data_IF_801913884677
#
_entry.id   IF_801913884677
#
_cell.length_a   1.000
_cell.length_b   1.000
_cell.length_c   1.000
_cell.angle_alpha   90.00
_cell.angle_beta   90.00
_cell.angle_gamma   90.00
#
_symmetry.space_group_name_H-M   'P 1'
#
loop_
_entity.id
_entity.type
_entity.pdbx_description
1 polymer ?
#
# COMPACT_ATOMS: atom_id res chain seq x y z
N UNK A 1 13.00 -3.16 -6.37
CA UNK A 1 12.71 -2.23 -7.65
C UNK A 1 11.10 -1.83 -7.17
N UNK A 2 10.77 -0.36 -6.87
CA UNK A 2 9.13 -0.82 -7.08
C UNK A 2 8.16 -1.05 -7.74
N UNK A 3 7.48 -2.06 -7.33
CA UNK A 3 6.04 -2.26 -8.34
C UNK A 3 5.96 -1.37 -9.81
N UNK A 4 6.18 0.10 -8.98
CA UNK A 4 5.26 1.36 -10.38
C UNK A 4 6.95 1.04 -11.33
N UNK A 5 7.65 1.43 -10.87
CA UNK A 5 8.92 1.21 -11.97
C UNK A 5 9.26 -0.01 -12.68
N UNK A 6 8.51 -1.25 -12.24
CA UNK A 6 8.38 -2.48 -13.19
C UNK A 6 7.20 -2.32 -14.01
N UNK A 7 6.30 -1.49 -13.84
CA UNK A 7 5.18 -1.01 -15.04
C UNK A 7 6.01 -0.47 -16.00
N UNK A 8 6.41 0.80 -15.29
CA UNK A 8 7.06 1.45 -16.44
C UNK A 8 8.23 0.75 -17.73
N UNK A 9 9.06 0.03 -16.86
CA UNK A 9 9.65 -1.15 -17.56
C UNK A 9 9.00 -1.75 -18.52
N UNK A 10 7.98 -2.27 -18.66
CA UNK A 10 7.07 -3.24 -19.14
C UNK A 10 6.49 -2.25 -20.47
N UNK A 11 6.46 -0.87 -20.03
CA UNK A 11 5.62 0.18 -21.02
C UNK A 11 6.55 0.30 -21.91
N UNK A 12 7.69 0.84 -21.47
CA UNK A 12 8.62 0.71 -22.37
C UNK A 12 8.79 -0.01 -23.49
N UNK A 13 8.56 -1.41 -22.70
CA UNK A 13 9.10 -2.73 -23.62
C UNK A 13 7.96 -2.82 -24.76
N UNK A 14 6.87 -2.48 -24.51
CA UNK A 14 6.03 -2.20 -25.03
C UNK A 14 5.73 -1.03 -26.38
N UNK A 15 6.69 0.11 -25.89
CA UNK A 15 6.67 1.70 -26.77
C UNK A 15 8.04 0.95 -27.87
N UNK A 16 9.10 0.13 -27.16
CA UNK A 16 10.24 -0.25 -28.33
C UNK A 16 9.96 -1.56 -29.18
N UNK A 17 8.70 -1.89 -28.50
CA UNK A 17 7.71 -2.88 -29.66
C UNK A 17 7.81 -2.70 -31.36
N UNK A 18 8.19 -3.67 -32.17
CA UNK A 18 8.14 -3.54 -33.17
C UNK A 18 6.34 -3.44 -33.99
N UNK A 19 5.89 -2.08 -34.21
CA UNK A 19 4.39 -2.41 -35.50
C UNK A 19 4.62 -2.76 -36.25
N UNK A 20 3.35 -3.79 -36.43
CA UNK A 20 3.26 -4.87 -37.38
C UNK A 20 2.64 -3.84 -38.41
N UNK A 21 2.80 -4.19 -40.23
CA UNK A 21 2.65 -3.50 -40.78
C UNK A 21 1.23 -3.16 -41.52
N UNK A 22 0.05 -3.71 -41.13
CA UNK A 22 -1.25 -3.72 -41.55
C UNK A 22 -1.88 -3.34 -39.97
N UNK A 23 -1.50 -3.19 -38.75
CA UNK A 23 -1.71 -2.83 -37.88
C UNK A 23 -1.72 -1.37 -37.11
N UNK A 24 -2.55 -0.90 -37.31
CA UNK A 24 -1.86 0.98 -36.53
C UNK A 24 -2.01 0.45 -35.06
N UNK A 25 -2.41 -0.38 -34.55
CA UNK A 25 -2.95 -0.49 -33.01
C UNK A 25 -1.90 -1.96 -32.34
N UNK A 26 -1.55 -2.75 -33.07
CA UNK A 26 -0.77 -3.82 -32.33
C UNK A 26 1.07 -3.71 -32.49
N UNK A 27 1.65 -4.22 -31.75
CA UNK A 27 3.24 -4.41 -31.73
C UNK A 27 3.82 -6.28 -31.31
N UNK A 28 4.53 -6.39 -32.11
CA UNK A 28 4.83 -7.60 -31.80
C UNK A 28 5.88 -7.71 -30.86
N UNK A 29 5.88 -8.49 -29.94
CA UNK A 29 6.77 -8.49 -28.51
C UNK A 29 7.27 -10.17 -28.40
N UNK A 30 8.13 -10.22 -27.93
CA UNK A 30 8.88 -11.46 -27.09
C UNK A 30 8.33 -11.54 -26.26
N UNK A 31 7.34 -12.92 -26.45
CA UNK A 31 6.17 -13.46 -25.70
C UNK A 31 6.81 -14.15 -23.93
N UNK A 32 7.63 -14.18 -24.16
CA UNK A 32 8.72 -15.19 -23.10
C UNK A 32 8.82 -14.03 -21.99
N UNK A 33 9.42 -12.77 -22.69
CA UNK A 33 9.99 -12.04 -22.09
C UNK A 33 8.74 -11.22 -21.08
N UNK A 34 7.29 -10.91 -21.93
CA UNK A 34 6.85 -10.14 -21.76
C UNK A 34 5.81 -10.77 -20.27
N UNK A 35 6.08 -12.24 -20.36
CA UNK A 35 5.68 -13.22 -19.21
C UNK A 35 6.25 -13.11 -18.36
N UNK A 36 7.47 -13.06 -17.97
CA UNK A 36 8.32 -13.00 -16.96
C UNK A 36 8.46 -11.83 -16.57
N UNK A 37 8.44 -10.66 -17.17
CA UNK A 37 8.19 -9.43 -16.58
C UNK A 37 7.10 -9.20 -15.84
N UNK A 38 5.78 -9.56 -16.15
CA UNK A 38 4.53 -9.72 -15.56
C UNK A 38 4.37 -10.40 -14.15
N UNK A 39 5.12 -11.52 -14.40
CA UNK A 39 5.26 -12.50 -13.29
C UNK A 39 5.83 -12.14 -12.10
N UNK A 40 7.09 -11.23 -12.42
CA UNK A 40 7.90 -10.71 -11.19
C UNK A 40 7.29 -9.23 -10.78
N UNK A 41 6.11 -8.49 -11.50
CA UNK A 41 5.22 -7.43 -11.07
C UNK A 41 4.59 -8.00 -10.11
N UNK A 42 3.57 -9.40 -10.47
CA UNK A 42 2.76 -9.45 -9.67
C UNK A 42 2.91 -10.47 -8.41
N UNK A 43 4.63 -10.63 -8.46
CA UNK A 43 5.00 -11.22 -7.03
C UNK A 43 5.19 -10.26 -6.04
N UNK A 44 6.02 -8.85 -6.77
CA UNK A 44 6.12 -7.73 -5.91
C UNK A 44 4.88 -6.93 -5.78
N UNK A 45 3.96 -6.76 -6.22
CA UNK A 45 2.93 -6.05 -5.63
C UNK A 45 2.08 -6.31 -4.36
N UNK A 46 1.62 -7.69 -3.80
CA UNK A 46 1.18 -8.08 -3.26
C UNK A 46 2.01 -7.67 -1.62
N UNK A 47 3.48 -8.22 -1.56
CA UNK A 47 3.72 -7.06 -0.52
C UNK A 47 3.90 -6.20 -0.34
N UNK A 48 4.13 -5.78 -1.34
CA UNK A 48 3.90 -3.45 -0.91
C UNK A 48 2.68 -3.15 -0.49
N UNK A 49 1.91 -4.01 -0.77
CA UNK A 49 0.12 -4.17 -0.34
C UNK A 49 0.50 -4.73 1.14
N UNK A 50 0.58 -5.11 1.51
CA UNK A 50 0.34 -5.79 2.67
C UNK A 50 1.44 -5.07 3.65
N UNK A 51 2.47 -4.52 3.29
CA UNK A 51 2.75 -4.02 3.82
C UNK A 51 2.16 -2.56 4.51
N UNK A 52 1.96 -1.64 3.25
CA UNK A 52 0.75 -0.83 3.65
C UNK A 52 -0.56 -0.73 4.64
N UNK A 53 -0.94 -2.06 4.52
CA UNK A 53 -1.85 -2.57 5.35
C UNK A 53 -1.56 -2.16 6.83
N UNK A 54 -0.10 -3.27 6.74
CA UNK A 54 0.03 -3.40 8.08
C UNK A 54 0.54 -2.30 8.45
N UNK A 55 1.04 -1.27 8.33
CA UNK A 55 1.16 0.35 8.74
C UNK A 55 -0.02 0.53 8.97
N UNK A 56 -0.80 0.87 8.50
CA UNK A 56 -1.90 1.62 8.82
C UNK A 56 -2.87 1.25 10.25
N UNK A 57 -2.48 -0.53 10.34
CA UNK A 57 -2.76 -1.35 11.20
C UNK A 57 -2.55 -0.48 12.68
N UNK A 58 -0.99 -0.16 12.61
CA UNK A 58 0.07 -0.44 13.50
C UNK A 58 -0.40 1.05 14.11
N UNK A 59 -0.78 1.71 13.02
CA UNK A 59 -0.99 3.12 13.19
C UNK A 59 -2.79 3.34 14.14
N UNK A 60 -3.41 2.56 13.67
CA UNK A 60 -4.32 2.45 14.22
C UNK A 60 -4.34 2.10 15.58
N UNK A 61 -3.36 0.88 15.86
CA UNK A 61 -3.63 0.89 17.57
C UNK A 61 -2.79 1.67 18.23
N UNK A 62 -1.73 2.81 17.78
CA UNK A 62 -1.49 3.78 18.54
C UNK A 62 -2.16 4.23 18.92
N UNK A 63 -2.79 4.76 18.16
CA UNK A 63 -4.21 6.21 18.26
C UNK A 63 -5.19 5.46 19.35
N UNK A 64 -5.70 3.97 19.18
CA UNK A 64 -6.84 3.69 20.32
C UNK A 64 -5.97 3.52 21.62
N UNK A 65 -4.58 2.90 21.15
CA UNK A 65 -3.91 3.09 22.77
C UNK A 65 -3.98 4.26 23.53
N UNK A 66 -3.64 5.52 23.14
CA UNK A 66 -3.74 7.10 23.59
C UNK A 66 -4.73 7.60 23.71
N UNK A 67 -6.32 6.80 23.17
CA UNK A 67 -7.30 7.41 23.68
C UNK A 67 -7.82 6.71 24.62
N UNK A 68 -7.78 5.28 25.43
CA UNK A 68 -7.45 4.75 26.18
C UNK A 68 -6.89 5.11 27.25
N UNK A 69 -5.21 5.62 27.32
CA UNK A 69 -4.79 6.47 28.54
C UNK A 69 -5.08 7.96 28.43
N UNK A 70 -5.75 8.27 27.38
CA UNK A 70 -6.20 9.86 27.21
C UNK A 70 -7.58 9.59 28.91
N UNK A 71 -8.38 8.82 28.19
CA UNK A 71 -9.64 8.50 29.14
C UNK A 71 -9.13 7.76 30.67
N UNK A 72 -8.03 6.95 30.66
CA UNK A 72 -7.90 7.15 31.89
C UNK A 72 -7.36 8.02 32.88
N UNK A 73 -6.45 8.96 32.13
CA UNK A 73 -6.23 10.19 32.61
C UNK A 73 -7.13 11.04 33.45
N UNK A 74 -8.27 10.93 32.69
CA UNK A 74 -9.43 11.58 32.77
C UNK A 74 -10.57 11.14 33.80
N UNK A 75 -10.67 9.96 33.84
CA UNK A 75 -10.87 9.07 34.97
C UNK A 75 -10.23 9.31 36.51
N UNK A 76 -8.65 8.78 36.28
CA UNK A 76 -8.32 9.09 37.70
C UNK A 76 -7.84 10.13 37.72
N UNK A 77 -8.41 11.48 37.42
CA UNK A 77 -8.21 12.85 37.37
C UNK A 77 -9.41 13.29 37.60
N UNK A 78 -10.67 12.96 37.52
CA UNK A 78 -11.47 13.74 38.13
C UNK A 78 -11.59 13.44 39.63
N UNK A 79 -11.27 14.16 40.43
CA UNK A 79 -11.80 13.80 42.16
C UNK A 79 -13.05 13.27 42.30
N UNK A 80 -13.02 12.73 43.18
CA UNK A 80 -14.41 12.05 43.56
C UNK A 80 -14.98 13.14 44.66
N UNK A 81 -15.13 14.79 43.89
CA UNK A 81 -16.13 15.87 44.45
C UNK A 81 -17.45 15.32 44.88
N UNK A 82 -17.45 14.18 45.98
CA UNK A 82 -18.56 13.45 46.61
C UNK A 82 -18.79 13.87 48.13
N UNK A 83 -19.14 15.00 48.42
CA UNK A 83 -19.42 15.14 50.04
C UNK A 83 -18.68 15.44 50.91
N UNK A 84 -18.30 17.64 50.81
CA UNK A 84 -18.37 17.84 52.02
C UNK A 84 -19.22 19.23 51.65
N UNK A 85 -20.13 18.89 52.28
CA UNK A 85 -21.46 19.92 52.46
C UNK A 85 -22.23 19.31 53.54
N UNK A 86 -22.64 19.86 54.88
CA UNK A 86 -22.31 21.34 54.77
C UNK A 86 -21.18 22.11 56.17
#
# INVERSE_FOLDING_TARGET
MDPLDRIDEIIAILEAARSVPMSRTNCMVDRGEMIGALDQLRAELPSELRRATALLDERDKIIDAGKREAERIISEGRPSTRGSSP
#
